data_IF_451714653529
#
_entry.id   IF_451714653529
#
_cell.length_a   1.000
_cell.length_b   1.000
_cell.length_c   1.000
_cell.angle_alpha   90.00
_cell.angle_beta   90.00
_cell.angle_gamma   90.00
#
_symmetry.space_group_name_H-M   'P 1'
#
loop_
_entity.id
_entity.type
_entity.pdbx_description
1 polymer ?
#
# COMPACT_ATOMS: atom_id res chain seq x y z
N UNK A 1 -19.18 0.69 -10.31
CA UNK A 1 -18.41 -0.62 -9.95
C UNK A 1 -18.03 -0.83 -8.90
N UNK A 2 -18.52 -1.70 -8.22
CA UNK A 2 -18.49 -2.27 -6.94
C UNK A 2 -17.51 -3.44 -6.81
N UNK A 3 -16.52 -3.07 -6.03
CA UNK A 3 -15.26 -4.10 -5.61
C UNK A 3 -15.92 -5.47 -4.84
N UNK A 4 -15.36 -6.79 -5.00
CA UNK A 4 -15.66 -7.84 -3.86
C UNK A 4 -14.92 -8.07 -3.22
N UNK A 5 -14.97 -7.10 -1.95
CA UNK A 5 -13.90 -7.03 -1.17
C UNK A 5 -13.33 -8.92 -0.63
N UNK A 6 -14.39 -9.94 -0.85
CA UNK A 6 -13.70 -11.02 -0.91
C UNK A 6 -12.01 -11.10 -1.51
N UNK A 7 -12.20 -10.74 -2.79
CA UNK A 7 -11.40 -11.16 -3.78
C UNK A 7 -10.03 -10.33 -2.86
N UNK A 8 -10.03 -9.11 -2.68
CA UNK A 8 -8.70 -8.53 -1.85
C UNK A 8 -8.40 -9.08 -0.47
N UNK A 9 -9.57 -9.51 0.60
CA UNK A 9 -9.36 -9.79 1.64
C UNK A 9 -8.87 -11.26 1.64
N UNK A 10 -7.88 -11.66 2.44
CA UNK A 10 -7.61 -13.15 2.93
C UNK A 10 -7.22 -13.37 4.58
N UNK A 11 -7.46 -14.15 5.18
CA UNK A 11 -6.49 -14.18 6.48
C UNK A 11 -5.13 -15.13 6.86
N UNK A 12 -4.68 -14.36 5.71
CA UNK A 12 -2.97 -14.31 5.68
C UNK A 12 -2.67 -13.25 5.04
N UNK A 13 -1.17 -12.86 5.15
CA UNK A 13 -0.76 -11.68 4.41
C UNK A 13 0.05 -12.00 3.48
N UNK A 14 -0.22 -11.40 2.44
CA UNK A 14 0.38 -11.56 0.90
C UNK A 14 0.80 -10.11 0.13
N UNK A 15 1.44 -10.39 -1.03
CA UNK A 15 2.05 -8.85 -1.73
C UNK A 15 0.73 -8.84 -2.58
N UNK A 16 0.00 -7.40 -2.48
CA UNK A 16 -0.96 -6.75 -3.02
C UNK A 16 -0.57 -6.96 -4.68
N UNK A 17 -2.08 -6.49 -4.94
CA UNK A 17 -1.86 -6.29 -6.41
C UNK A 17 -1.71 -5.04 -6.85
N UNK A 18 -1.73 -3.68 -6.02
CA UNK A 18 -1.21 -2.84 -5.36
C UNK A 18 0.53 -2.66 -6.15
N UNK A 19 1.26 -4.10 -5.14
CA UNK A 19 2.72 -3.83 -5.69
C UNK A 19 3.18 -3.99 -6.79
N UNK A 20 1.95 -5.24 -8.10
CA UNK A 20 2.35 -5.66 -8.81
C UNK A 20 2.50 -4.55 -9.81
N UNK A 21 1.02 -3.21 -9.86
CA UNK A 21 1.07 -2.10 -10.45
C UNK A 21 2.02 -1.07 -10.22
N UNK A 22 2.79 -0.80 -8.72
CA UNK A 22 4.01 0.11 -8.72
C UNK A 22 5.07 -0.04 -9.21
N UNK A 23 5.50 -1.69 -9.33
CA UNK A 23 6.93 -2.18 -9.51
C UNK A 23 6.86 -1.54 -11.29
N UNK A 24 6.26 -1.48 -11.96
CA UNK A 24 6.36 -0.94 -13.04
C UNK A 24 6.62 0.45 -13.51
N UNK A 25 6.65 1.23 -11.99
CA UNK A 25 6.83 2.83 -12.10
C UNK A 25 8.83 2.78 -12.39
N UNK A 26 9.13 1.84 -12.10
CA UNK A 26 10.69 1.30 -12.00
C UNK A 26 11.58 3.01 -11.06
N UNK A 27 10.66 3.26 -9.95
CA UNK A 27 10.90 4.42 -9.16
C UNK A 27 11.69 3.64 -7.96
N UNK A 28 12.75 4.00 -6.90
CA UNK A 28 13.10 3.55 -5.84
C UNK A 28 11.79 3.77 -4.83
N UNK A 29 12.09 2.77 -3.79
CA UNK A 29 11.01 2.34 -3.03
C UNK A 29 10.64 3.39 -1.95
N UNK A 30 11.07 4.35 -1.49
CA UNK A 30 10.62 5.57 -0.50
C UNK A 30 9.79 6.45 -1.34
N UNK A 31 10.03 6.24 -2.39
CA UNK A 31 8.71 8.20 -2.94
C UNK A 31 8.31 7.29 -3.81
N UNK A 32 7.74 5.67 -4.05
CA UNK A 32 6.85 5.45 -4.80
C UNK A 32 5.73 4.77 -3.07
N UNK A 33 6.08 4.46 -2.33
CA UNK A 33 5.69 4.43 -1.14
C UNK A 33 4.90 5.27 -0.55
N UNK A 34 5.68 6.62 -0.32
CA UNK A 34 4.82 7.74 -0.44
C UNK A 34 3.82 8.30 -0.93
N UNK A 35 4.10 7.98 -2.13
CA UNK A 35 2.94 8.48 -2.97
C UNK A 35 1.78 7.56 -3.19
N UNK A 36 1.56 6.25 -3.00
CA UNK A 36 0.62 5.50 -2.94
C UNK A 36 -0.41 6.32 -1.20
N UNK A 37 0.42 6.63 -0.23
CA UNK A 37 -0.30 7.52 0.68
C UNK A 37 -0.80 8.74 0.21
N UNK A 38 -0.08 9.57 -0.49
CA UNK A 38 -0.19 10.51 -1.21
C UNK A 38 -1.94 10.39 -2.35
N UNK A 39 -2.12 9.33 -2.64
CA UNK A 39 -3.28 9.14 -3.50
C UNK A 39 -4.28 8.64 -2.70
N UNK A 40 -3.60 7.80 -1.03
CA UNK A 40 -4.59 7.36 -0.65
C UNK A 40 -5.96 8.80 0.28
N UNK A 41 -4.80 9.47 0.12
CA UNK A 41 -5.18 11.09 0.78
C UNK A 41 -5.84 11.39 -0.41
N UNK A 42 -5.66 11.30 -1.35
CA UNK A 42 -6.30 12.45 -2.81
C UNK A 42 -7.65 12.16 -2.64
N UNK A 43 -7.96 10.58 -2.94
CA UNK A 43 -9.17 9.76 -2.63
C UNK A 43 -10.07 10.04 -1.50
N UNK A 44 -9.45 9.87 -0.35
CA UNK A 44 -10.07 10.73 1.00
C UNK A 44 -10.63 12.09 0.09
N UNK A 45 -10.32 13.18 -0.01
CA UNK A 45 -10.15 14.52 -0.10
C UNK A 45 -11.50 14.07 -0.79
N UNK A 46 -11.17 13.39 -1.92
CA UNK A 46 -12.46 13.59 -3.09
C UNK A 46 -13.89 13.67 -2.28
N UNK A 47 -13.59 12.70 -2.07
CA UNK A 47 -14.91 11.96 -1.10
C UNK A 47 -15.83 12.99 -0.18
N UNK A 48 -14.78 13.63 0.93
CA UNK A 48 -14.83 14.70 1.56
C UNK A 48 -15.64 15.80 0.78
N UNK A 49 -14.44 16.22 -0.56
CA UNK A 49 -15.07 17.41 -1.73
C UNK A 49 -16.47 17.36 -1.91
N UNK A 50 -16.70 15.82 -2.57
CA UNK A 50 -18.08 15.08 -3.12
C UNK A 50 -19.00 15.68 -1.98
N UNK A 51 -19.21 16.46 -0.58
CA UNK A 51 -19.85 16.55 0.99
C UNK A 51 -19.82 17.96 0.86
N UNK A 52 -20.45 18.89 0.60
CA UNK A 52 -20.19 20.19 0.81
C UNK A 52 -20.49 20.65 2.21
N UNK A 53 -21.45 20.01 2.80
CA UNK A 53 -21.42 20.13 4.68
C UNK A 53 -20.02 19.76 5.26
N UNK A 54 -19.85 18.57 4.55
CA UNK A 54 -18.56 17.98 5.23
C UNK A 54 -17.09 19.04 5.11
N UNK A 55 -17.24 19.45 3.62
CA UNK A 55 -16.92 20.23 3.57
C UNK A 55 -16.18 21.40 4.37
N UNK A 56 -17.74 21.90 4.34
CA UNK A 56 -16.76 23.36 5.06
C UNK A 56 -16.66 23.35 6.63
N UNK A 57 -16.61 22.36 6.91
CA UNK A 57 -15.82 21.97 8.71
C UNK A 57 -14.36 21.90 8.37
N UNK A 58 -13.85 20.93 6.87
CA UNK A 58 -12.44 20.57 6.81
C UNK A 58 -10.95 21.69 7.15
N UNK A 59 -10.50 21.34 7.80
CA UNK A 59 -9.06 21.44 7.82
C UNK A 59 -8.32 20.62 7.42
N UNK A 60 -7.01 20.71 6.27
CA UNK A 60 -6.36 19.49 5.89
C UNK A 60 -4.79 19.49 6.73
N UNK A 61 -4.30 18.42 6.95
CA UNK A 61 -2.74 18.79 7.61
C UNK A 61 -3.05 19.40 8.83
N UNK A 62 -3.71 19.39 9.72
CA UNK A 62 -4.24 19.94 10.72
C UNK A 62 -3.26 19.91 11.92
N UNK A 63 -2.66 20.42 12.73
CA UNK A 63 -1.84 20.13 14.01
C UNK A 63 -2.76 20.10 15.56
N UNK A 64 -3.30 19.23 15.91
CA UNK A 64 -4.04 18.82 17.13
C UNK A 64 -2.94 18.27 18.15
N UNK A 65 -2.95 18.99 19.34
CA UNK A 65 -2.71 18.94 20.55
C UNK A 65 -3.19 18.32 20.90
N UNK A 66 -2.88 17.12 21.71
CA UNK A 66 -3.66 15.99 22.57
C UNK A 66 -3.49 15.99 24.07
N UNK A 67 -4.07 15.13 24.86
CA UNK A 67 -3.88 15.16 25.86
C UNK A 67 -2.47 15.09 26.60
N UNK A 68 -2.07 14.61 26.19
CA UNK A 68 -0.14 14.22 26.69
C UNK A 68 0.74 15.55 26.28
N UNK A 69 0.20 16.64 25.62
CA UNK A 69 0.52 18.11 25.24
C UNK A 69 1.59 17.90 23.64
N UNK A 70 1.74 16.42 23.76
CA UNK A 70 2.40 16.16 21.93
C UNK A 70 1.34 16.81 20.81
N UNK A 71 1.95 17.32 19.97
CA UNK A 71 1.18 17.65 19.06
C UNK A 71 1.04 16.95 17.70
N UNK A 72 -0.06 16.04 16.94
CA UNK A 72 -0.54 15.73 15.95
C UNK A 72 0.15 16.05 14.74
N UNK A 73 -0.20 15.52 13.76
CA UNK A 73 -0.10 16.02 12.38
C UNK A 73 -1.22 14.89 12.25
N UNK A 74 -2.49 15.43 11.62
CA UNK A 74 -3.15 14.61 11.24
C UNK A 74 -4.01 15.26 10.12
N UNK A 75 -4.03 14.08 9.26
CA UNK A 75 -4.44 14.50 7.39
C UNK A 75 -5.57 15.27 7.39
N UNK A 76 -7.10 14.86 8.42
CA UNK A 76 -7.76 15.82 7.88
C UNK A 76 -8.60 15.98 9.13
N UNK A 77 -9.28 17.14 9.72
CA UNK A 77 -9.75 17.32 11.09
C UNK A 77 -11.14 18.25 10.60
N UNK A 78 -12.07 18.20 11.26
CA UNK A 78 -13.23 18.61 10.88
C UNK A 78 -13.56 19.38 12.48
N UNK A 79 -13.96 20.42 12.39
CA UNK A 79 -14.55 21.69 13.34
C UNK A 79 -15.75 22.25 13.02
N UNK A 80 -16.52 22.17 14.44
CA UNK A 80 -17.53 23.45 13.80
C UNK A 80 -17.56 24.49 13.53
N UNK A 81 -15.88 25.31 13.89
CA UNK A 81 -15.61 26.30 13.07
C UNK A 81 -13.99 26.22 12.41
N UNK A 82 -14.20 26.02 11.60
CA UNK A 82 -12.06 25.79 10.87
C UNK A 82 -11.31 26.69 11.22
N UNK A 83 -12.13 28.07 11.33
CA UNK A 83 -11.02 29.48 11.47
C UNK A 83 -10.85 29.66 12.31
N UNK A 84 -10.81 29.12 13.78
CA UNK A 84 -10.35 29.04 14.93
C UNK A 84 -10.25 27.94 15.49
N UNK A 85 -10.71 26.98 14.82
CA UNK A 85 -10.34 25.75 15.49
C UNK A 85 -10.82 25.27 16.44
N UNK A 86 -11.96 25.80 16.46
CA UNK A 86 -12.74 25.47 17.80
C UNK A 86 -13.68 23.84 17.47
N UNK A 87 -13.94 23.17 18.79
CA UNK A 87 -14.50 22.44 18.90
C UNK A 87 -14.42 20.99 17.78
N UNK A 88 -13.74 20.76 17.79
CA UNK A 88 -13.32 19.21 17.13
C UNK A 88 -13.98 18.16 17.27
N UNK A 89 -14.95 17.69 16.08
CA UNK A 89 -15.79 16.81 16.16
C UNK A 89 -15.38 15.58 15.31
N UNK A 90 -14.36 15.60 14.58
CA UNK A 90 -13.97 14.73 13.49
C UNK A 90 -12.63 15.05 13.48
N UNK A 91 -11.89 13.48 12.66
CA UNK A 91 -10.40 13.46 12.43
C UNK A 91 -9.96 12.00 11.81
N UNK A 92 -9.56 12.24 10.58
CA UNK A 92 -9.18 10.60 9.26
C UNK A 92 -7.85 11.29 9.71
N UNK A 93 -7.37 9.88 9.87
CA UNK A 93 -5.69 9.47 9.31
C UNK A 93 -5.98 8.18 8.18
N UNK A 94 -4.20 8.49 7.32
CA UNK A 94 -4.62 8.22 6.05
C UNK A 94 -2.96 7.16 6.55
N UNK A 95 -3.34 5.84 6.02
CA UNK A 95 -1.46 4.72 6.47
C UNK A 95 -1.96 3.96 5.27
N UNK A 96 -0.73 3.71 4.51
CA UNK A 96 -0.62 2.88 3.40
C UNK A 96 0.65 2.46 3.69
N UNK A 97 1.24 0.91 3.89
CA UNK A 97 2.37 0.10 4.15
C UNK A 97 2.36 -0.71 3.33
N UNK A 98 3.59 -0.12 2.28
CA UNK A 98 3.99 -0.70 0.84
C UNK A 98 4.77 -2.09 1.76
N UNK A 99 4.98 -2.53 0.21
CA UNK A 99 6.21 -4.45 0.12
C UNK A 99 7.49 -3.41 0.38
N UNK A 100 8.04 -4.20 1.49
CA UNK A 100 9.44 -3.80 1.65
C UNK A 100 10.17 -4.73 0.72
N UNK A 101 11.50 -4.31 0.21
CA UNK A 101 12.47 -5.49 -0.22
C UNK A 101 13.77 -4.92 0.41
N UNK A 102 13.65 -5.88 1.09
CA UNK A 102 15.13 -6.07 1.73
C UNK A 102 16.37 -7.21 1.20
N UNK A 103 17.57 -6.40 1.46
CA UNK A 103 18.39 -7.16 1.15
C UNK A 103 18.82 -8.14 1.94
N UNK A 104 18.98 -9.49 1.43
CA UNK A 104 19.61 -11.03 2.07
C UNK A 104 20.77 -11.12 2.20
N UNK A 105 21.31 -11.03 0.83
CA UNK A 105 23.00 -11.39 0.79
C UNK A 105 23.38 -11.13 -0.34
N UNK A 106 24.62 -11.29 -0.65
CA UNK A 106 25.34 -10.81 -2.11
C UNK A 106 25.91 -12.23 -2.37
N UNK A 107 26.06 -12.32 -3.64
CA UNK A 107 26.85 -13.85 -4.22
C UNK A 107 27.93 -12.86 -5.31
N UNK A 108 28.72 -13.24 -5.09
CA UNK A 108 30.09 -12.84 -6.04
C UNK A 108 30.07 -14.07 -6.79
N UNK A 109 30.17 -14.04 -8.10
CA UNK A 109 30.25 -15.51 -8.87
C UNK A 109 31.48 -15.00 -9.98
N UNK A 110 32.38 -15.65 -10.67
CA UNK A 110 33.53 -15.38 -11.16
C UNK A 110 33.62 -16.20 -12.88
N UNK A 111 33.10 -17.45 -12.51
CA UNK A 111 33.08 -18.37 -13.71
C UNK A 111 32.31 -18.74 -14.58
N UNK A 112 31.66 -18.78 -15.64
CA UNK A 112 30.85 -19.75 -16.22
C UNK A 112 30.68 -20.90 -15.66
N UNK A 113 29.54 -21.81 -15.49
CA UNK A 113 28.91 -22.85 -14.73
C UNK A 113 28.96 -22.68 -12.88
N UNK A 114 29.26 -21.56 -12.72
CA UNK A 114 28.86 -20.79 -11.45
C UNK A 114 27.91 -21.20 -11.01
N UNK A 115 27.16 -21.30 -9.93
CA UNK A 115 25.32 -21.35 -9.69
C UNK A 115 24.90 -20.88 -7.89
N UNK A 116 24.25 -20.59 -8.06
CA UNK A 116 23.73 -20.36 -6.36
C UNK A 116 22.10 -20.91 -6.35
N UNK A 117 21.79 -21.46 -5.52
CA UNK A 117 20.06 -21.79 -5.01
C UNK A 117 19.53 -20.65 -4.12
N UNK A 118 18.28 -20.64 -4.53
CA UNK A 118 17.15 -19.83 -3.82
C UNK A 118 16.01 -20.77 -3.55
N UNK A 119 15.69 -20.85 -2.54
CA UNK A 119 14.90 -21.79 -1.85
C UNK A 119 13.57 -20.82 -1.49
N UNK A 120 12.63 -21.44 -2.17
CA UNK A 120 10.87 -20.46 -2.23
C UNK A 120 10.04 -21.27 -1.53
N UNK A 121 10.34 -21.33 -0.09
CA UNK A 121 9.40 -21.78 0.24
C UNK A 121 8.15 -21.26 1.73
N UNK A 122 7.22 -21.46 2.12
CA UNK A 122 6.53 -21.22 3.09
C UNK A 122 5.69 -22.19 4.15
N UNK A 123 4.93 -21.65 5.05
CA UNK A 123 4.95 -22.71 5.95
C UNK A 123 3.40 -23.24 5.41
N UNK A 124 2.55 -22.83 4.64
CA UNK A 124 1.53 -23.23 3.33
C UNK A 124 2.10 -24.05 2.29
N UNK A 125 3.53 -24.46 1.79
CA UNK A 125 3.50 -24.71 0.59
C UNK A 125 4.01 -26.51 1.46
N UNK A 126 3.15 -27.29 0.30
CA UNK A 126 3.61 -28.80 0.53
C UNK A 126 4.66 -29.19 0.02
N UNK A 127 5.47 -28.66 -0.61
CA UNK A 127 7.11 -28.71 -1.24
C UNK A 127 7.93 -27.56 -1.23
N UNK A 128 8.94 -27.66 -1.00
CA UNK A 128 9.61 -26.01 -1.53
C UNK A 128 10.55 -26.42 -2.90
N UNK A 129 9.97 -24.96 -3.19
CA UNK A 129 10.83 -25.03 -4.96
C UNK A 129 12.63 -24.58 -4.91
N UNK A 130 13.01 -25.07 -5.41
CA UNK A 130 13.96 -24.45 -5.65
C UNK A 130 14.67 -24.14 -6.96
N UNK A 131 15.06 -22.88 -6.77
CA UNK A 131 15.61 -22.32 -8.28
C UNK A 131 16.70 -22.42 -8.19
N UNK A 132 17.68 -22.95 -9.26
CA UNK A 132 19.01 -22.55 -9.03
C UNK A 132 19.43 -21.32 -10.53
N UNK A 133 19.91 -20.67 -10.32
CA UNK A 133 21.06 -19.73 -10.71
C UNK A 133 21.90 -20.12 -11.70
N UNK A 134 22.34 -20.49 -12.82
CA UNK A 134 24.01 -20.75 -13.18
C UNK A 134 24.32 -19.94 -14.36
N UNK A 135 25.44 -19.17 -14.10
CA UNK A 135 26.19 -18.21 -15.23
C UNK A 135 26.25 -18.80 -16.27
N UNK A 136 25.72 -18.37 -17.45
CA UNK A 136 25.87 -19.36 -18.40
C UNK A 136 27.19 -18.31 -19.73
N UNK A 137 27.20 -17.02 -19.29
CA UNK A 137 28.40 -16.35 -20.30
C UNK A 137 28.59 -14.90 -19.27
N UNK A 138 29.62 -14.34 -19.03
CA UNK A 138 29.78 -13.12 -18.76
C UNK A 138 30.65 -12.10 -19.47
N UNK A 139 29.77 -11.36 -20.16
CA UNK A 139 29.95 -10.01 -20.80
C UNK A 139 30.86 -9.31 -20.39
N UNK A 140 31.23 -7.96 -20.29
CA UNK A 140 31.68 -6.90 -20.21
C UNK A 140 30.40 -5.82 -19.58
N UNK A 141 29.46 -6.14 -20.60
CA UNK A 141 27.88 -4.95 -19.95
C UNK A 141 26.67 -6.00 -19.82
N UNK A 142 26.95 -6.98 -20.08
CA UNK A 142 25.65 -8.01 -19.80
C UNK A 142 26.66 -9.44 -18.88
N UNK A 143 25.50 -10.21 -18.16
CA UNK A 143 25.32 -11.76 -17.88
C UNK A 143 24.30 -12.40 -18.10
N UNK A 144 24.62 -13.46 -18.84
CA UNK A 144 23.46 -14.76 -19.10
C UNK A 144 23.72 -15.08 -18.50
N UNK A 145 22.23 -15.70 -17.41
CA UNK A 145 22.07 -16.89 -16.72
C UNK A 145 21.11 -17.57 -17.08
N UNK A 146 21.22 -18.32 -16.72
CA UNK A 146 19.99 -20.47 -16.82
C UNK A 146 19.43 -20.35 -15.57
N UNK A 147 18.32 -19.79 -15.43
CA UNK A 147 17.03 -20.22 -14.22
C UNK A 147 16.89 -21.65 -14.46
N UNK A 148 16.78 -22.89 -13.19
CA UNK A 148 16.13 -23.82 -13.43
C UNK A 148 15.35 -23.98 -11.96
N UNK A 149 14.11 -24.61 -11.94
CA UNK A 149 13.97 -25.22 -10.65
C UNK A 149 12.79 -26.27 -10.91
N UNK A 150 12.96 -26.60 -9.37
CA UNK A 150 12.48 -28.08 -8.60
C UNK A 150 10.76 -27.99 -8.79
N UNK A 151 10.01 -27.33 -8.96
CA UNK A 151 8.57 -27.46 -10.03
C UNK A 151 8.45 -28.14 -11.22
N UNK A 152 7.41 -28.84 -11.22
CA UNK A 152 7.33 -29.98 -12.07
C UNK A 152 7.22 -29.26 -13.63
N UNK A 153 7.79 -29.80 -15.00
CA UNK A 153 7.87 -29.62 -16.10
C UNK A 153 8.47 -28.38 -16.48
N UNK A 154 9.00 -27.53 -15.73
CA UNK A 154 9.85 -26.20 -15.83
C UNK A 154 10.91 -26.37 -17.15
N UNK A 155 10.78 -25.80 -17.87
CA UNK A 155 11.90 -25.32 -19.30
C UNK A 155 12.84 -24.84 -18.84
N UNK A 156 13.95 -25.04 -18.26
CA UNK A 156 15.03 -23.68 -18.74
C UNK A 156 15.05 -22.54 -19.43
N UNK A 157 14.88 -21.30 -18.49
CA UNK A 157 14.63 -20.37 -19.10
C UNK A 157 16.05 -19.70 -19.20
N UNK A 158 16.71 -19.07 -19.87
CA UNK A 158 17.97 -17.77 -20.09
C UNK A 158 17.40 -16.44 -20.06
N UNK A 159 18.25 -16.12 -19.59
CA UNK A 159 17.89 -14.34 -19.34
C UNK A 159 19.37 -14.02 -18.98
N UNK A 160 19.26 -12.36 -19.85
CA UNK A 160 20.36 -11.41 -20.28
C UNK A 160 20.23 -10.35 -19.62
N UNK A 161 21.24 -10.06 -18.52
CA UNK A 161 20.87 -9.30 -17.30
C UNK A 161 22.20 -7.90 -17.55
N UNK A 162 21.85 -6.68 -17.75
CA UNK A 162 22.28 -5.77 -17.47
C UNK A 162 22.66 -5.05 -15.82
N UNK A 163 23.48 -4.22 -15.95
CA UNK A 163 23.55 -3.86 -13.90
C UNK A 163 22.29 -2.99 -13.84
N UNK A 164 22.17 -3.68 -12.46
CA UNK A 164 20.56 -2.45 -12.26
C UNK A 164 19.64 -3.30 -12.50
N UNK A 165 19.37 -4.36 -13.56
CA UNK A 165 18.52 -5.17 -14.09
C UNK A 165 18.34 -5.84 -12.83
N UNK A 166 16.89 -6.29 -12.50
CA UNK A 166 16.41 -8.03 -11.79
C UNK A 166 15.60 -9.07 -12.16
N UNK A 167 15.07 -9.63 -11.79
CA UNK A 167 14.46 -10.86 -11.98
C UNK A 167 13.99 -10.97 -10.67
N UNK A 168 12.27 -11.07 -10.54
CA UNK A 168 11.69 -11.58 -9.57
C UNK A 168 11.05 -13.47 -9.32
N UNK A 169 11.67 -13.62 -8.58
CA UNK A 169 10.97 -15.08 -8.04
C UNK A 169 9.69 -15.10 -7.70
N UNK A 170 8.73 -15.67 -8.02
CA UNK A 170 7.12 -15.83 -7.41
C UNK A 170 6.37 -16.88 -7.27
N UNK A 171 6.17 -16.91 -6.15
CA UNK A 171 4.89 -17.95 -5.85
C UNK A 171 4.21 -17.54 -5.89
N UNK A 172 2.98 -17.57 -6.57
CA UNK A 172 1.61 -17.20 -6.46
C UNK A 172 0.33 -18.27 -5.01
N UNK A 173 -0.39 -18.18 -4.67
CA UNK A 173 -1.16 -18.50 -3.70
C UNK A 173 -2.03 -20.16 -4.13
N UNK A 174 -1.56 -20.66 -5.42
CA UNK A 174 -1.25 -22.28 -5.77
C UNK A 174 -0.09 -23.01 -5.86
N UNK A 175 0.72 -22.23 -5.33
CA UNK A 175 2.02 -22.63 -5.35
C UNK A 175 2.36 -23.07 -6.94
N UNK A 176 1.88 -21.81 -7.80
CA UNK A 176 2.85 -21.77 -9.15
C UNK A 176 3.84 -21.25 -8.90
N UNK A 177 5.04 -21.43 -9.71
CA UNK A 177 5.87 -21.30 -9.94
C UNK A 177 6.32 -20.11 -10.86
N UNK A 178 6.44 -18.87 -11.13
CA UNK A 178 6.31 -17.89 -12.13
C UNK A 178 7.58 -16.48 -11.66
N UNK A 179 8.15 -16.21 -13.43
CA UNK A 179 9.72 -15.89 -13.02
C UNK A 179 8.90 -14.33 -14.15
N UNK A 180 8.98 -13.37 -13.49
CA UNK A 180 8.90 -11.92 -14.39
C UNK A 180 10.48 -11.44 -14.04
N UNK A 181 11.12 -10.24 -15.80
CA UNK A 181 11.83 -9.58 -15.83
C UNK A 181 11.58 -8.25 -15.60
N UNK A 182 12.36 -7.08 -15.11
CA UNK A 182 12.44 -5.83 -15.09
C UNK A 182 11.95 -5.54 -16.71
N UNK A 183 11.38 -5.58 -17.67
CA UNK A 183 11.23 -5.33 -19.04
C UNK A 183 9.70 -6.17 -19.07
N UNK A 184 8.97 -6.78 -17.66
CA UNK A 184 7.77 -6.90 -17.54
C UNK A 184 6.70 -5.29 -17.86
N UNK A 185 6.17 -5.23 -19.16
CA UNK A 185 5.34 -4.38 -19.11
C UNK A 185 4.21 -3.97 -18.07
N UNK A 186 3.71 -4.96 -18.12
CA UNK A 186 2.48 -5.85 -17.27
C UNK A 186 2.46 -6.41 -16.21
N UNK A 187 3.39 -6.86 -14.87
CA UNK A 187 3.23 -7.37 -13.78
C UNK A 187 1.74 -8.21 -13.63
N UNK A 188 0.68 -7.53 -13.61
CA UNK A 188 -0.52 -7.67 -13.37
C UNK A 188 -0.99 -8.63 -14.25
N UNK A 189 -0.59 -8.53 -15.41
CA UNK A 189 -1.02 -9.44 -16.07
C UNK A 189 0.05 -10.85 -16.57
N UNK A 190 1.09 -10.88 -16.46
CA UNK A 190 1.84 -12.21 -16.08
C UNK A 190 1.71 -12.81 -14.68
N UNK A 191 1.16 -12.16 -13.39
CA UNK A 191 1.01 -12.38 -12.54
C UNK A 191 -0.57 -12.35 -11.83
N UNK A 192 -1.53 -13.32 -12.67
CA UNK A 192 -2.81 -12.66 -11.96
C UNK A 192 -3.07 -13.17 -11.30
N UNK A 193 -2.20 -14.39 -10.36
CA UNK A 193 -2.85 -14.71 -9.27
C UNK A 193 -2.56 -13.82 -7.80
N UNK A 194 -2.46 -13.68 -6.80
CA UNK A 194 -2.51 -13.27 -5.34
C UNK A 194 -0.12 -13.61 -5.26
N UNK A 195 0.44 -13.13 -4.58
CA UNK A 195 1.92 -13.44 -4.71
C UNK A 195 1.97 -13.55 -3.22
N UNK A 196 2.49 -15.07 -2.89
CA UNK A 196 2.75 -15.22 -1.67
C UNK A 196 3.97 -15.14 -1.22
N UNK A 197 5.14 -15.36 -2.27
CA UNK A 197 6.10 -15.35 -2.15
C UNK A 197 6.87 -14.25 -3.11
N UNK A 198 7.82 -13.64 -3.07
CA UNK A 198 8.79 -13.08 -3.82
C UNK A 198 9.93 -12.38 -3.62
N UNK A 199 10.82 -12.84 -3.90
CA UNK A 199 12.33 -12.75 -3.97
C UNK A 199 12.80 -12.29 -5.64
N UNK A 200 13.40 -11.17 -4.96
CA UNK A 200 14.27 -10.51 -6.46
C UNK A 200 16.07 -10.58 -6.61
N UNK A 201 15.96 -11.20 -7.82
CA UNK A 201 17.86 -11.46 -8.23
C UNK A 201 18.05 -10.73 -8.58
N UNK A 202 19.04 -8.79 -8.25
CA UNK A 202 19.49 -8.07 -9.29
C UNK A 202 21.16 -8.24 -9.37
N UNK A 203 21.07 -7.55 -10.43
CA UNK A 203 22.55 -7.92 -10.99
C UNK A 203 23.08 -6.37 -10.46
N UNK A 204 24.45 -6.49 -9.40
CA UNK A 204 24.35 -5.26 -9.01
C UNK A 204 25.87 -4.60 -9.48
N UNK A 205 26.69 -5.71 -10.09
CA UNK A 205 28.04 -5.41 -10.81
C UNK A 205 28.91 -6.44 -11.65
N UNK A 206 28.98 -5.74 -12.82
CA UNK A 206 30.23 -6.78 -13.21
C UNK A 206 31.69 -6.02 -12.94
N UNK A 207 32.32 -6.94 -12.93
CA UNK A 207 33.93 -6.30 -13.07
C UNK A 207 34.90 -7.38 -13.80
N UNK A 208 35.69 -7.03 -14.40
CA UNK A 208 37.15 -8.25 -15.24
C UNK A 208 36.71 -9.01 -14.00
N UNK A 209 36.23 -10.01 -14.99
CA UNK A 209 35.92 -11.43 -14.51
C UNK A 209 34.93 -12.27 -13.22
N UNK A 210 34.33 -11.05 -12.96
CA UNK A 210 33.35 -11.56 -11.65
C UNK A 210 32.22 -10.83 -11.68
N UNK A 211 31.18 -10.98 -11.53
CA UNK A 211 29.36 -10.77 -11.00
C UNK A 211 28.80 -10.67 -9.83
N UNK A 212 28.73 -9.79 -8.99
CA UNK A 212 27.83 -9.38 -8.09
C UNK A 212 26.33 -9.90 -8.49
N UNK A 213 25.84 -10.75 -7.57
CA UNK A 213 24.41 -10.64 -7.70
C UNK A 213 23.57 -10.35 -5.75
N UNK A 214 22.73 -9.15 -6.26
CA UNK A 214 21.84 -8.81 -4.85
C UNK A 214 21.13 -9.73 -4.85
N UNK A 215 20.14 -10.31 -3.58
CA UNK A 215 19.25 -11.08 -3.45
C UNK A 215 18.43 -10.71 -2.49
N UNK A 216 17.26 -9.84 -3.11
CA UNK A 216 16.36 -9.38 -1.67
C UNK A 216 14.87 -10.62 -1.53
N UNK A 217 14.40 -9.86 -0.63
CA UNK A 217 13.06 -10.39 0.19
C UNK A 217 11.93 -8.87 -0.51
N UNK A 218 10.79 -9.96 -0.43
CA UNK A 218 10.04 -8.78 -0.49
C UNK A 218 8.74 -9.39 0.48
N UNK A 219 8.51 -8.04 1.52
CA UNK A 219 7.95 -8.72 2.74
C UNK A 219 7.21 -7.68 3.12
N UNK A 220 5.56 -7.90 2.67
CA UNK A 220 4.37 -7.16 3.22
C UNK A 220 4.00 -6.86 4.56
N UNK A 221 4.18 -5.74 4.82
CA UNK A 221 3.67 -5.37 5.94
C UNK A 221 4.68 -5.17 7.26
N UNK A 222 5.89 -4.94 7.07
CA UNK A 222 6.58 -5.01 7.70
C UNK A 222 7.11 -3.84 9.15
N UNK A 223 6.27 -2.58 8.67
CA UNK A 223 5.90 -1.62 9.50
C UNK A 223 4.76 -1.17 9.89
N UNK A 224 3.47 -2.43 9.73
CA UNK A 224 1.82 -2.22 9.83
C UNK A 224 2.15 -2.06 11.05
N UNK A 225 2.65 -2.63 12.09
CA UNK A 225 2.24 -2.66 13.43
C UNK A 225 3.19 -1.46 13.95
N UNK A 226 3.80 -0.71 13.66
CA UNK A 226 4.45 1.07 14.15
C UNK A 226 3.33 1.43 13.20
N UNK A 227 2.97 2.01 12.35
CA UNK A 227 1.50 2.84 12.02
C UNK A 227 0.67 2.07 12.13
N UNK A 228 0.48 1.18 12.79
CA UNK A 228 -1.48 0.76 13.63
C UNK A 228 -0.90 1.68 15.25
N UNK A 229 0.08 1.47 15.23
CA UNK A 229 0.40 2.11 17.11
C UNK A 229 0.20 3.44 16.41
N UNK A 230 1.05 4.42 16.25
CA UNK A 230 0.70 5.87 15.53
C UNK A 230 -0.19 6.32 15.75
N UNK A 231 -1.31 5.88 14.68
CA UNK A 231 -2.63 6.53 14.57
C UNK A 231 -3.56 5.92 15.77
N UNK A 232 -3.42 4.85 16.42
CA UNK A 232 -3.97 4.43 17.66
C UNK A 232 -3.66 5.62 18.54
N UNK A 233 -2.19 5.69 18.49
CA UNK A 233 -1.88 6.87 19.70
C UNK A 233 -2.57 8.04 20.03
N UNK A 234 -2.55 8.55 18.47
CA UNK A 234 -3.35 9.49 18.03
C UNK A 234 -4.83 9.86 18.57
N UNK A 235 -5.17 8.57 18.14
CA UNK A 235 -6.88 8.41 18.69
C UNK A 235 -6.95 8.47 20.03
N UNK A 236 -6.34 8.23 20.77
CA UNK A 236 -6.29 7.67 22.24
C UNK A 236 -6.54 9.24 22.71
N UNK A 237 -4.90 9.99 22.07
CA UNK A 237 -5.04 11.27 22.84
C UNK A 237 -5.44 12.35 22.89
N UNK A 238 -6.15 12.34 21.75
CA UNK A 238 -7.19 13.40 21.39
C UNK A 238 -8.34 12.87 22.29
N UNK A 239 -8.80 11.58 21.95
CA UNK A 239 -10.09 11.50 22.96
C UNK A 239 -10.11 10.92 24.39
N UNK A 240 -9.16 11.07 25.34
CA UNK A 240 -8.71 11.57 26.18
C UNK A 240 -8.90 12.98 26.42
N UNK A 241 -8.44 13.72 25.92
CA UNK A 241 -8.48 15.33 25.57
C UNK A 241 -10.21 15.27 25.52
N UNK A 242 -10.32 15.63 24.60
CA UNK A 242 -12.00 15.70 24.45
C UNK A 242 -12.88 14.89 25.36
N UNK A 243 -12.45 13.74 25.22
CA UNK A 243 -14.10 13.01 25.89
C UNK A 243 -13.83 12.52 27.50
N UNK A 244 -12.75 12.61 27.57
CA UNK A 244 -11.99 12.47 29.43
C UNK A 244 -11.87 10.61 29.56
N UNK A 245 -12.03 10.71 28.25
CA UNK A 245 -11.64 8.55 28.03
C UNK A 245 -10.27 8.37 27.64
N UNK A 246 -10.61 6.81 27.84
CA UNK A 246 -8.92 6.35 27.28
C UNK A 246 -9.38 5.44 26.12
N UNK A 247 -10.73 4.39 26.39
CA UNK A 247 -11.00 3.40 25.72
C UNK A 247 -12.69 3.64 24.79
N UNK A 248 -12.24 3.41 23.69
CA UNK A 248 -13.12 3.24 22.53
C UNK A 248 -14.78 2.99 22.97
N UNK A 249 -14.50 2.22 23.97
CA UNK A 249 -16.13 1.69 24.61
C UNK A 249 -16.58 2.33 25.57
N UNK A 250 -15.86 3.16 26.41
CA UNK A 250 -16.09 3.69 27.53
C UNK A 250 -17.61 4.70 27.25
N UNK A 251 -17.97 5.39 26.36
CA UNK A 251 -19.22 6.11 26.09
C UNK A 251 -19.56 5.51 24.93
N UNK A 252 -21.12 5.69 25.28
CA UNK A 252 -21.88 5.21 24.19
C UNK A 252 -21.57 6.39 23.00
N UNK A 253 -21.69 5.60 21.14
CA UNK A 253 -21.33 6.82 20.55
C UNK A 253 -22.26 8.11 20.50
N UNK A 254 -23.19 7.89 20.92
CA UNK A 254 -24.23 9.29 21.01
C UNK A 254 -23.42 10.17 22.26
N UNK A 255 -22.65 9.74 23.03
CA UNK A 255 -22.20 10.73 23.75
C UNK A 255 -20.95 11.01 23.88
N UNK A 256 -20.01 10.46 22.97
CA UNK A 256 -19.09 11.06 21.88
C UNK A 256 -18.87 12.05 21.00
N UNK A 257 -17.64 13.08 21.88
CA UNK A 257 -17.51 14.34 20.94
C UNK A 257 -17.28 14.37 19.74
N UNK A 258 -16.06 13.59 20.19
CA UNK A 258 -15.14 13.12 18.03
C UNK A 258 -15.53 11.50 17.94
N UNK A 259 -15.12 12.11 16.49
CA UNK A 259 -15.05 10.47 16.00
C UNK A 259 -13.31 10.31 15.04
N UNK A 260 -12.82 9.40 15.77
CA UNK A 260 -11.80 8.87 14.81
C UNK A 260 -12.00 8.36 13.86
N UNK A 261 -11.67 7.79 12.25
CA UNK A 261 -11.92 7.33 11.40
C UNK A 261 -9.72 7.19 11.37
N UNK A 262 -9.69 5.76 10.31
CA UNK A 262 -8.31 5.54 10.06
C UNK A 262 -9.02 5.22 8.67
N UNK A 263 -8.34 5.11 7.90
CA UNK A 263 -8.44 5.01 6.64
C UNK A 263 -6.96 4.45 5.86
N UNK A 264 -6.93 2.70 5.50
CA UNK A 264 -5.74 2.31 5.17
C UNK A 264 -5.70 1.67 3.44
N UNK A 265 -5.33 1.66 2.90
CA UNK A 265 -4.54 0.24 1.75
C UNK A 265 -3.79 -0.18 1.95
N UNK A 266 -3.70 -1.01 0.76
CA UNK A 266 -2.80 -2.79 1.19
C UNK A 266 -3.12 -3.38 2.20
N UNK A 267 -4.74 -3.68 2.73
CA UNK A 267 -5.27 -4.26 3.90
C UNK A 267 -4.75 -5.69 4.11
N UNK A 268 -3.76 -6.27 2.75
CA UNK A 268 -3.39 -7.56 3.03
C UNK A 268 -2.33 -7.42 3.96
N UNK A 269 -1.13 -6.22 4.20
CA UNK A 269 0.01 -5.89 4.88
C UNK A 269 -0.77 -5.92 6.23
N UNK A 270 -1.78 -5.40 6.49
CA UNK A 270 -2.12 -5.49 8.17
C UNK A 270 -2.62 -6.79 8.63
N UNK A 271 -1.89 -7.52 9.34
CA UNK A 271 -2.08 -8.64 10.01
C UNK A 271 -2.39 -8.73 11.09
N UNK A 272 -3.35 -9.71 11.60
CA UNK A 272 -4.41 -9.74 12.95
C UNK A 272 -3.90 -8.65 14.39
N UNK A 273 -2.69 -9.03 14.45
CA UNK A 273 -2.04 -8.31 15.57
C UNK A 273 -1.74 -6.48 15.21
N UNK A 274 -1.79 -6.17 13.86
CA UNK A 274 -2.52 -4.34 13.72
C UNK A 274 -3.80 -4.28 13.60
N UNK A 275 -4.73 -5.31 13.08
CA UNK A 275 -6.13 -5.06 13.37
C UNK A 275 -6.50 -4.72 14.58
N UNK A 276 -6.06 -5.87 15.10
CA UNK A 276 -6.64 -5.65 16.87
C UNK A 276 -6.37 -4.47 17.48
N UNK A 277 -5.27 -3.80 17.25
CA UNK A 277 -4.78 -2.58 17.51
C UNK A 277 -5.36 -1.91 17.18
N UNK A 278 -5.55 -1.49 15.71
CA UNK A 278 -6.27 -0.29 14.84
C UNK A 278 -7.93 -0.64 15.70
N UNK A 279 -8.29 -1.69 16.00
CA UNK A 279 -9.96 -1.92 16.40
C UNK A 279 -10.05 -1.63 17.63
N UNK A 280 -9.42 -1.54 18.48
CA UNK A 280 -8.99 -1.61 19.97
C UNK A 280 -9.04 0.28 20.13
N UNK A 281 -8.64 0.95 19.52
CA UNK A 281 -8.13 2.28 19.64
C UNK A 281 -9.06 3.16 18.70
N UNK A 282 -9.39 2.90 17.49
CA UNK A 282 -10.05 3.60 16.47
C UNK A 282 -11.05 3.21 15.96
N UNK A 283 -12.41 4.63 16.08
CA UNK A 283 -13.58 4.21 16.19
C UNK A 283 -14.09 3.48 14.52
N UNK A 284 -13.63 4.06 13.66
CA UNK A 284 -13.77 3.43 12.10
C UNK A 284 -12.65 2.74 11.72
N UNK A 285 -12.28 1.75 11.10
CA UNK A 285 -11.16 1.50 10.40
C UNK A 285 -11.88 1.15 8.97
N UNK A 286 -11.34 1.68 7.98
CA UNK A 286 -12.24 2.35 6.24
C UNK A 286 -10.50 1.47 5.79
N UNK A 287 -11.10 0.63 4.74
CA UNK A 287 -10.33 0.02 3.10
C UNK A 287 -10.25 0.96 2.10
N UNK A 288 -9.65 1.17 1.13
CA UNK A 288 -9.22 1.44 -0.21
C UNK A 288 -8.88 0.71 -0.64
N UNK A 289 -9.68 0.00 -1.23
CA UNK A 289 -9.22 -1.35 -1.95
C UNK A 289 -8.50 -1.31 -3.35
N UNK A 290 -7.00 -2.23 -3.31
CA UNK A 290 -6.29 -2.05 -4.20
C UNK A 290 -6.57 -1.80 -5.51
N UNK A 291 -7.72 -2.39 -6.51
CA UNK A 291 -8.24 -1.92 -7.20
C UNK A 291 -8.84 -0.73 -7.36
N UNK A 292 -9.24 -0.18 -6.59
CA UNK A 292 -9.43 1.75 -6.63
C UNK A 292 -8.25 2.58 -6.72
N UNK A 293 -7.35 1.97 -5.86
CA UNK A 293 -5.87 2.76 -6.61
C UNK A 293 -5.58 2.24 -7.23
N UNK A 294 -5.15 1.01 -7.72
CA UNK A 294 -4.66 0.55 -9.26
C UNK A 294 -5.48 1.68 -10.44
N UNK A 295 -6.79 1.63 -10.40
CA UNK A 295 -7.17 2.24 -11.39
C UNK A 295 -7.18 3.78 -11.25
N UNK A 296 -6.50 4.53 -10.26
CA UNK A 296 -6.32 5.96 -9.69
C UNK A 296 -5.28 6.36 -10.39
N UNK A 297 -4.20 5.34 -10.17
CA UNK A 297 -2.73 5.37 -10.82
C UNK A 297 -2.90 5.14 -12.29
N UNK A 298 -3.37 4.54 -13.24
CA UNK A 298 -3.63 3.97 -14.00
C UNK A 298 -4.28 5.34 -14.80
N UNK A 299 -5.03 6.13 -14.25
CA UNK A 299 -5.65 7.15 -14.73
C UNK A 299 -4.65 8.49 -14.85
N UNK A 300 -4.31 8.64 -13.53
CA UNK A 300 -3.25 10.03 -13.38
C UNK A 300 -2.43 9.75 -14.74
N UNK A 301 -1.48 8.52 -14.77
CA UNK A 301 -0.52 8.10 -15.67
C UNK A 301 -1.55 8.45 -17.13
N UNK A 302 -2.54 7.95 -17.73
CA UNK A 302 -3.41 8.21 -19.08
C UNK A 302 -3.66 9.77 -19.28
N UNK A 303 -3.41 10.75 -17.95
CA UNK A 303 -4.22 11.41 -18.16
C UNK A 303 -2.25 12.86 -18.45
N UNK A 304 -1.46 12.64 -17.24
CA UNK A 304 -0.11 13.30 -17.51
C UNK A 304 0.75 12.66 -17.49
N UNK A 305 1.07 11.39 -18.20
CA UNK A 305 2.08 10.69 -18.60
C UNK A 305 2.84 10.48 -16.98
N UNK A 306 3.42 9.19 -17.48
CA UNK A 306 4.23 8.37 -16.35
C UNK A 306 5.08 8.93 -15.59
N UNK A 307 5.75 9.54 -16.61
CA UNK A 307 7.07 10.98 -16.01
C UNK A 307 6.67 11.82 -14.91
N UNK A 308 5.12 12.28 -15.29
CA UNK A 308 4.85 13.85 -14.37
C UNK A 308 3.97 13.27 -13.85
N UNK A 309 2.92 12.27 -13.90
CA UNK A 309 1.85 11.69 -13.01
C UNK A 309 2.14 12.32 -10.93
N UNK A 310 3.67 11.62 -10.90
CA UNK A 310 3.76 11.45 -9.09
C UNK A 310 3.63 13.15 -8.95
N UNK A 311 4.13 14.16 -10.18
CA UNK A 311 3.97 15.57 -9.17
C UNK A 311 2.67 16.04 -9.24
N UNK A 312 1.62 15.68 -9.46
CA UNK A 312 0.11 15.70 -9.58
C UNK A 312 -0.36 15.14 -8.33
N UNK A 313 -0.16 14.07 -7.46
CA UNK A 313 -0.44 13.27 -6.86
C UNK A 313 0.27 14.06 -5.07
N UNK A 314 -0.81 15.27 -4.88
CA UNK A 314 -0.71 16.19 -3.92
C UNK A 314 -1.73 16.90 -3.46
N UNK A 315 -2.07 16.61 -2.13
CA UNK A 315 -3.68 17.61 -1.52
C UNK A 315 -3.52 19.37 -1.53
N UNK A 316 -2.32 19.82 -1.75
CA UNK A 316 -1.88 20.94 -1.91
C UNK A 316 -2.19 21.30 -3.71
N UNK A 317 -1.73 20.17 -4.80
CA UNK A 317 -2.24 20.14 -5.98
C UNK A 317 -4.02 20.27 -6.28
N UNK A 318 -4.38 19.15 -5.41
CA UNK A 318 -5.74 19.18 -5.28
C UNK A 318 -6.48 20.28 -5.22
N UNK A 319 -6.17 21.10 -3.73
CA UNK A 319 -7.10 22.74 -3.79
C UNK A 319 -6.85 23.29 -4.67
N UNK A 320 -5.73 23.39 -5.44
CA UNK A 320 -5.64 24.67 -7.04
C UNK A 320 -6.09 24.23 -8.31
N UNK A 321 -6.33 23.05 -8.79
CA UNK A 321 -6.27 22.85 -9.82
C UNK A 321 -7.56 21.93 -9.89
N UNK A 322 -8.57 22.44 -10.37
CA UNK A 322 -9.71 21.86 -10.92
C UNK A 322 -9.84 20.82 -11.63
N UNK A 323 -8.98 20.63 -12.63
CA UNK A 323 -8.75 19.56 -13.32
C UNK A 323 -8.93 18.39 -12.28
N UNK A 324 -7.83 18.27 -11.52
CA UNK A 324 -7.61 17.44 -10.75
C UNK A 324 -8.66 16.82 -9.89
N UNK A 325 -9.32 18.00 -9.09
CA UNK A 325 -10.50 17.87 -8.58
C UNK A 325 -11.70 16.95 -9.80
N UNK A 326 -11.95 17.09 -10.64
CA UNK A 326 -12.43 16.71 -11.62
C UNK A 326 -12.15 15.20 -12.39
N UNK A 327 -11.10 14.98 -12.24
CA UNK A 327 -10.18 13.28 -12.32
C UNK A 327 -10.28 12.35 -11.21
N UNK A 328 -10.32 13.17 -10.26
CA UNK A 328 -10.74 12.50 -8.77
C UNK A 328 -12.00 12.74 -8.67
N UNK A 329 -13.05 13.06 -9.45
CA UNK A 329 -14.43 12.90 -9.04
C UNK A 329 -14.88 11.91 -10.03
N UNK A 330 -14.45 11.75 -10.98
CA UNK A 330 -14.67 10.81 -12.07
C UNK A 330 -14.05 9.75 -11.88
N UNK A 331 -13.02 9.61 -11.30
CA UNK A 331 -12.99 7.76 -10.50
C UNK A 331 -13.29 7.70 -9.25
N UNK A 332 -13.93 8.70 -8.69
CA UNK A 332 -15.41 8.10 -7.69
C UNK A 332 -16.40 7.82 -8.28
N UNK A 333 -16.82 8.43 -9.09
CA UNK A 333 -17.93 8.09 -9.95
C UNK A 333 -18.08 6.77 -10.56
N UNK A 334 -16.70 6.49 -11.08
CA UNK A 334 -16.54 5.27 -11.71
C UNK A 334 -16.89 4.10 -10.95
N UNK A 335 -16.61 4.16 -9.62
CA UNK A 335 -16.92 3.55 -8.38
C UNK A 335 -18.38 3.55 -7.87
N UNK A 336 -18.86 4.01 -8.49
CA UNK A 336 -20.54 4.58 -7.40
C UNK A 336 -20.40 5.39 -6.41
N UNK A 337 -19.18 5.66 -5.71
CA UNK A 337 -18.55 6.50 -4.66
C UNK A 337 -18.62 5.12 -3.33
N UNK A 338 -18.25 3.92 -4.27
CA UNK A 338 -17.77 2.55 -3.51
C UNK A 338 -16.39 2.64 -2.86
N UNK A 339 -15.85 3.89 -2.31
CA UNK A 339 -14.18 3.68 -2.15
C UNK A 339 -13.86 3.19 -0.92
N UNK A 340 -14.85 3.24 0.50
CA UNK A 340 -14.58 2.98 1.96
C UNK A 340 -14.68 1.59 1.91
N UNK A 341 -14.32 0.95 3.01
CA UNK A 341 -14.78 -0.44 2.92
C UNK A 341 -14.47 -0.47 4.34
N UNK A 342 -15.83 -0.36 5.55
CA UNK A 342 -15.35 -0.62 6.55
C UNK A 342 -15.45 -2.02 7.45
N UNK A 343 -13.78 -2.33 7.68
CA UNK A 343 -13.66 -3.46 8.30
C UNK A 343 -14.39 -4.14 9.54
N UNK A 344 -15.12 -3.37 9.86
CA UNK A 344 -15.63 -3.91 11.20
C UNK A 344 -17.04 -4.60 10.93
N UNK A 345 -17.95 -3.58 9.96
CA UNK A 345 -19.17 -3.66 9.95
C UNK A 345 -19.19 -4.81 8.04
N UNK A 346 -17.67 -4.78 7.69
CA UNK A 346 -17.67 -5.75 6.14
C UNK A 346 -19.01 -4.97 5.30
N UNK A 347 -18.79 -3.74 5.09
CA UNK A 347 -20.29 -2.94 3.78
C UNK A 347 -19.49 -1.49 3.61
N UNK A 348 -19.52 -1.14 2.04
CA UNK A 348 -19.35 -0.25 1.98
C UNK A 348 -19.89 0.96 2.63
N UNK A 349 -19.08 1.87 2.73
CA UNK A 349 -19.71 3.43 3.58
C UNK A 349 -19.04 4.39 3.02
N UNK A 350 -20.40 5.26 3.09
CA UNK A 350 -19.47 7.16 2.81
C UNK A 350 -19.46 8.03 4.49
N UNK A 351 -18.89 8.64 4.09
CA UNK A 351 -18.64 10.05 5.37
C UNK A 351 -19.46 10.70 5.12
N UNK A 352 -20.31 11.17 6.42
CA UNK A 352 -21.76 12.13 6.74
C UNK A 352 -21.36 12.98 7.68
N UNK A 353 -22.28 13.86 8.06
CA UNK A 353 -22.08 14.70 9.16
C UNK A 353 -23.52 14.69 9.38
N UNK A 354 -23.66 13.79 11.33
CA UNK A 354 -24.96 14.03 11.86
C UNK A 354 -24.35 14.58 13.19
N UNK A 355 -25.13 15.54 13.84
CA UNK A 355 -25.51 16.53 14.61
C UNK A 355 -23.66 17.15 15.29
N UNK A 356 -23.25 17.67 14.26
CA UNK A 356 -22.35 17.85 14.01
C UNK A 356 -21.25 17.18 14.78
N UNK A 357 -21.16 15.42 14.48
CA UNK A 357 -19.98 14.61 14.30
C UNK A 357 -19.88 13.76 13.27
N UNK A 358 -18.64 13.27 13.02
CA UNK A 358 -18.03 13.15 11.60
C UNK A 358 -18.67 11.65 12.10
N UNK A 359 -19.58 10.72 11.18
CA UNK A 359 -19.93 9.40 10.75
C UNK A 359 -20.01 8.77 9.81
N UNK A 360 -19.91 7.73 9.30
CA UNK A 360 -20.23 6.58 8.66
C UNK A 360 -21.42 6.31 8.46
N UNK A 361 -21.96 6.00 7.07
CA UNK A 361 -23.62 5.34 6.57
C UNK A 361 -22.54 4.17 5.49
N UNK A 362 -23.56 2.91 5.84
CA UNK A 362 -23.69 2.32 4.59
C UNK A 362 -24.05 2.81 3.36
N UNK A 363 -23.47 2.60 1.84
CA UNK A 363 -24.20 2.86 0.68
C UNK A 363 -24.65 2.05 -0.34
#
# INVERSE_FOLDING_TARGET
MIINMETELRDYLYITNLYKCITNYHRQGHQIGRKIGDMLELLTLGVIYKKPDLKKHLITEGKLTGYSSANHNVEFCFFQNPKDEENLFGAIECKCVGVETTKSKSITLKNPGEFFNINLSGKWTSFSTNVACTIKDISTTSVEILLTNSAGDAVPTIYSLSVGQNIKLILDEHNNFICTTPNCEDMLTEVPQIIRICKIIELSKISNNSCIFNLYNCIPGPQTIEKAKQASLVAIDLRKKIDNIWNKTDLPSEQKKMTFIHVICEASHWGNKSKDIISTYIDYNLIVPDAIMIYAFKKFENIYGSEKMLKHIKKSQFKKDFQLQKVISNILDHFDNHIFYDLETGQYVTLTITNNKLCIQPI
#
